data_IF_406661686561
#
_entry.id   IF_406661686561
#
_cell.length_a   1.000
_cell.length_b   1.000
_cell.length_c   1.000
_cell.angle_alpha   90.00
_cell.angle_beta   90.00
_cell.angle_gamma   90.00
#
_symmetry.space_group_name_H-M   'P 1'
#
loop_
_entity.id
_entity.type
_entity.pdbx_description
1 polymer ?
#
# COMPACT_ATOMS: atom_id res chain seq x y z
N UNK A 1 -3.03 -30.51 18.80
CA UNK A 1 -3.56 -31.48 17.80
C UNK A 1 -2.72 -30.86 16.45
N UNK A 2 -2.25 -30.88 15.74
CA UNK A 2 -2.19 -30.39 14.20
C UNK A 2 -2.69 -31.11 13.45
N UNK A 3 -4.11 -30.49 12.73
CA UNK A 3 -4.65 -31.18 10.69
C UNK A 3 -4.17 -29.99 10.40
N UNK A 4 -3.67 -30.94 9.12
CA UNK A 4 -3.57 -29.96 7.73
C UNK A 4 -4.17 -31.01 6.61
N UNK A 5 -5.21 -30.41 5.95
CA UNK A 5 -6.07 -30.44 4.56
C UNK A 5 -5.24 -29.94 3.44
N UNK A 6 -4.97 -30.58 2.31
CA UNK A 6 -4.52 -30.19 1.21
C UNK A 6 -5.46 -30.48 0.17
N UNK A 7 -5.67 -29.52 -0.87
CA UNK A 7 -6.69 -29.51 -1.66
C UNK A 7 -5.42 -29.13 -2.85
N UNK A 8 -5.51 -29.66 -3.84
CA UNK A 8 -5.12 -29.17 -5.46
C UNK A 8 -6.06 -29.74 -6.37
N UNK A 9 -5.91 -28.52 -7.43
CA UNK A 9 -6.93 -28.47 -8.84
C UNK A 9 -6.17 -27.93 -9.89
N UNK A 10 -5.78 -28.73 -10.74
CA UNK A 10 -5.25 -28.09 -11.87
C UNK A 10 -6.39 -28.20 -13.21
N UNK A 11 -6.50 -26.78 -13.80
CA UNK A 11 -7.50 -26.86 -14.95
C UNK A 11 -6.50 -26.55 -16.27
N UNK A 12 -6.59 -27.03 -16.84
CA UNK A 12 -5.72 -27.00 -18.78
C UNK A 12 -6.76 -26.82 -19.69
N UNK A 13 -7.09 -25.48 -20.09
CA UNK A 13 -7.79 -25.36 -21.35
C UNK A 13 -7.23 -24.89 -22.38
N UNK A 14 -6.38 -25.17 -23.53
CA UNK A 14 -6.14 -25.03 -24.57
C UNK A 14 -4.71 -24.42 -24.33
N UNK A 15 -4.65 -23.09 -23.66
CA UNK A 15 -2.79 -21.99 -23.09
C UNK A 15 -3.10 -21.69 -22.12
N UNK A 16 -4.50 -21.94 -21.44
CA UNK A 16 -4.75 -21.33 -19.82
C UNK A 16 -4.23 -22.36 -19.18
N UNK A 17 -3.68 -22.31 -18.43
CA UNK A 17 -3.13 -23.31 -16.91
C UNK A 17 -3.76 -22.58 -15.82
N UNK A 18 -4.55 -23.50 -14.91
CA UNK A 18 -4.94 -22.35 -13.51
C UNK A 18 -4.45 -23.82 -12.95
N UNK A 19 -3.98 -23.61 -11.84
CA UNK A 19 -3.23 -24.22 -9.96
C UNK A 19 -3.74 -23.78 -9.47
N UNK A 20 -4.82 -24.39 -8.33
CA UNK A 20 -5.35 -23.68 -7.49
C UNK A 20 -4.96 -24.78 -6.47
N UNK A 21 -3.88 -24.39 -5.06
CA UNK A 21 -3.93 -24.96 -4.13
C UNK A 21 -4.30 -24.19 -2.76
N UNK A 22 -5.24 -25.60 -2.11
CA UNK A 22 -5.78 -24.63 -0.82
C UNK A 22 -5.26 -25.94 0.39
N UNK A 23 -4.57 -24.92 1.39
CA UNK A 23 -4.15 -25.52 3.28
C UNK A 23 -4.87 -24.99 3.64
N UNK A 24 -5.27 -25.84 4.91
CA UNK A 24 -6.33 -25.99 5.73
C UNK A 24 -5.23 -26.04 7.34
N UNK A 25 -4.66 -25.49 7.57
CA UNK A 25 -4.07 -25.81 8.89
C UNK A 25 -4.57 -25.42 10.39
N UNK A 26 -4.92 -26.25 11.10
CA UNK A 26 -5.50 -26.05 12.47
C UNK A 26 -4.22 -26.43 13.29
N UNK A 27 -3.89 -25.52 14.16
CA UNK A 27 -3.37 -25.76 15.12
C UNK A 27 -3.76 -25.83 16.66
N UNK A 28 -4.33 -25.56 16.55
CA UNK A 28 -5.80 -25.72 18.25
C UNK A 28 -6.85 -24.79 18.08
N UNK A 29 -7.94 -25.19 19.12
CA UNK A 29 -9.25 -24.61 18.86
C UNK A 29 -9.40 -23.29 18.67
N UNK A 30 -7.99 -22.22 18.54
CA UNK A 30 -7.72 -21.13 19.00
C UNK A 30 -6.69 -20.36 17.55
N UNK A 31 -6.44 -21.09 16.88
CA UNK A 31 -5.92 -20.69 15.75
C UNK A 31 -5.84 -21.80 14.16
N UNK A 32 -6.58 -21.25 13.43
CA UNK A 32 -6.74 -21.55 12.35
C UNK A 32 -5.96 -20.65 11.07
N UNK A 33 -5.27 -21.38 10.03
CA UNK A 33 -4.24 -20.50 9.20
C UNK A 33 -4.75 -21.23 7.89
N UNK A 34 -5.72 -20.35 6.79
CA UNK A 34 -5.96 -20.60 5.37
C UNK A 34 -4.55 -20.56 4.56
N UNK A 35 -4.32 -21.62 3.58
CA UNK A 35 -3.46 -20.55 2.73
C UNK A 35 -3.95 -21.01 1.13
N UNK A 36 -4.62 -20.34 0.19
CA UNK A 36 -4.62 -20.64 -1.60
C UNK A 36 -3.87 -19.67 -2.27
N UNK A 37 -3.19 -20.90 -2.70
CA UNK A 37 -2.47 -20.24 -3.80
C UNK A 37 -3.12 -20.69 -5.24
N UNK A 38 -2.99 -19.76 -5.59
CA UNK A 38 -3.59 -19.30 -7.41
C UNK A 38 -2.67 -19.09 -8.37
N UNK A 39 -2.08 -20.17 -9.11
CA UNK A 39 -1.10 -19.62 -10.39
C UNK A 39 -2.03 -20.11 -11.58
N UNK A 40 -2.41 -18.76 -12.34
CA UNK A 40 -2.50 -18.72 -14.14
C UNK A 40 -1.32 -18.81 -15.15
N UNK A 41 -1.66 -19.16 -15.86
CA UNK A 41 -0.28 -19.06 -16.64
C UNK A 41 -1.21 -19.02 -18.23
N UNK A 42 -0.67 -17.58 -18.91
CA UNK A 42 -1.71 -17.61 -19.98
C UNK A 42 -0.78 -17.59 -21.23
N UNK A 43 -0.69 -18.33 -22.39
CA UNK A 43 0.13 -18.33 -23.44
C UNK A 43 1.75 -18.02 -23.01
N UNK A 44 2.17 -18.23 -22.58
CA UNK A 44 3.59 -18.51 -22.06
C UNK A 44 4.18 -16.73 -21.70
N UNK A 45 3.34 -15.49 -22.32
CA UNK A 45 3.43 -14.12 -21.91
C UNK A 45 2.56 -13.59 -20.48
N UNK A 46 2.13 -14.53 -19.85
CA UNK A 46 1.76 -13.97 -18.71
C UNK A 46 1.11 -14.89 -17.49
N UNK A 47 2.33 -14.69 -16.48
CA UNK A 47 1.71 -15.41 -15.33
C UNK A 47 1.01 -14.99 -13.92
N UNK A 48 0.29 -15.25 -13.85
CA UNK A 48 -0.36 -14.32 -12.69
C UNK A 48 -0.35 -15.47 -11.01
N UNK A 49 0.44 -14.52 -10.26
CA UNK A 49 0.40 -15.91 -8.97
C UNK A 49 -0.74 -15.17 -7.96
N UNK A 50 -1.76 -15.32 -7.44
CA UNK A 50 -2.03 -15.12 -6.08
C UNK A 50 -2.16 -15.70 -4.68
N UNK A 51 -1.76 -15.06 -4.37
CA UNK A 51 -1.35 -15.96 -2.48
C UNK A 51 -2.33 -15.34 -1.79
N UNK A 52 -3.67 -15.64 -1.05
CA UNK A 52 -4.20 -15.47 0.30
C UNK A 52 -4.05 -16.40 1.36
N UNK A 53 -3.11 -16.04 2.27
CA UNK A 53 -3.29 -16.56 3.86
C UNK A 53 -4.48 -16.21 4.26
N UNK A 54 -5.58 -16.45 5.57
CA UNK A 54 -6.35 -15.92 6.48
C UNK A 54 -5.77 -16.70 7.56
N UNK A 55 -5.45 -15.71 8.87
CA UNK A 55 -5.22 -16.46 9.94
C UNK A 55 -6.32 -16.04 10.97
N UNK A 56 -6.67 -16.89 11.87
CA UNK A 56 -7.74 -16.35 12.97
C UNK A 56 -7.46 -16.57 13.88
N UNK A 57 -7.30 -16.00 15.06
CA UNK A 57 -6.41 -16.06 16.46
C UNK A 57 -7.73 -16.32 17.43
N UNK A 58 -8.03 -17.12 18.20
CA UNK A 58 -9.46 -16.60 19.32
C UNK A 58 -10.35 -16.28 19.39
N UNK A 59 -10.54 -16.06 17.57
CA UNK A 59 -12.17 -15.17 16.99
C UNK A 59 -11.72 -13.65 17.18
N UNK A 60 -10.64 -12.86 17.79
CA UNK A 60 -10.61 -12.23 17.88
C UNK A 60 -9.78 -11.17 17.07
N UNK A 61 -8.59 -11.89 16.69
CA UNK A 61 -7.70 -11.64 15.66
C UNK A 61 -7.97 -11.88 14.48
N UNK A 62 -7.99 -11.44 12.93
CA UNK A 62 -8.10 -11.87 12.06
C UNK A 62 -7.23 -10.97 11.14
N UNK A 63 -5.90 -11.92 10.45
CA UNK A 63 -4.80 -11.13 9.58
C UNK A 63 -5.51 -12.17 8.29
N UNK A 64 -5.98 -10.86 7.36
CA UNK A 64 -5.70 -11.71 6.10
C UNK A 64 -4.93 -10.75 4.90
N UNK A 65 -3.71 -12.01 4.19
CA UNK A 65 -2.68 -11.33 3.36
C UNK A 65 -3.11 -11.71 2.23
N UNK A 66 -3.82 -10.77 0.83
CA UNK A 66 -3.32 -11.04 0.14
C UNK A 66 -2.20 -10.87 -1.10
N UNK A 67 -1.33 -11.58 -1.87
CA UNK A 67 -0.14 -11.35 -2.49
C UNK A 67 -1.01 -11.53 -3.89
N UNK A 68 -0.64 -10.79 -4.86
CA UNK A 68 -0.77 -10.73 -6.31
C UNK A 68 -0.01 -10.33 -6.86
N UNK A 69 1.33 -11.58 -7.98
CA UNK A 69 1.90 -11.31 -8.79
C UNK A 69 1.77 -11.58 -10.09
N UNK A 70 1.78 -10.41 -11.13
CA UNK A 70 1.06 -10.60 -12.23
C UNK A 70 2.51 -10.06 -12.81
N UNK A 71 3.48 -11.07 -14.00
CA UNK A 71 4.28 -11.14 -14.53
C UNK A 71 3.82 -10.67 -16.31
N UNK A 72 4.49 -9.66 -16.75
CA UNK A 72 4.33 -9.80 -18.35
C UNK A 72 5.17 -9.28 -18.95
N UNK A 73 5.13 -10.82 -20.14
CA UNK A 73 6.40 -10.99 -20.71
C UNK A 73 8.01 -10.99 -20.02
N UNK A 74 8.74 -9.92 -20.50
CA UNK A 74 9.85 -10.46 -19.98
C UNK A 74 9.91 -8.70 -18.82
N UNK A 75 9.09 -8.16 -19.65
CA UNK A 75 9.32 -6.38 -19.27
C UNK A 75 8.60 -6.16 -18.41
N UNK A 76 7.79 -6.10 -17.66
CA UNK A 76 6.99 -5.78 -16.70
C UNK A 76 6.42 -6.97 -15.67
N UNK A 77 6.84 -6.50 -14.42
CA UNK A 77 6.27 -7.02 -12.67
C UNK A 77 5.45 -6.13 -12.10
N UNK A 78 4.38 -6.48 -12.39
CA UNK A 78 2.81 -6.06 -10.59
C UNK A 78 2.93 -6.81 -9.36
N UNK A 79 3.81 -6.25 -8.42
CA UNK A 79 3.27 -6.96 -7.00
C UNK A 79 2.46 -6.68 -6.06
N UNK A 80 1.32 -7.16 -5.96
CA UNK A 80 0.69 -5.92 -5.33
C UNK A 80 0.44 -6.93 -4.09
N UNK A 81 0.36 -6.33 -2.84
CA UNK A 81 0.26 -7.28 -1.24
C UNK A 81 -0.68 -6.22 -0.50
N UNK A 82 -1.54 -7.12 -0.03
CA UNK A 82 -2.76 -6.06 0.58
C UNK A 82 -3.21 -7.17 2.06
N UNK A 83 -2.93 -6.41 3.16
CA UNK A 83 -2.84 -6.87 4.46
C UNK A 83 -3.94 -6.26 5.03
N UNK A 84 -4.59 -6.94 5.83
CA UNK A 84 -5.98 -6.03 6.89
C UNK A 84 -5.52 -7.33 7.61
N UNK A 85 -5.68 -6.66 8.80
CA UNK A 85 -6.09 -6.80 10.40
C UNK A 85 -6.85 -6.17 10.93
N UNK A 86 -7.45 -7.06 11.48
CA UNK A 86 -9.13 -6.77 12.28
C UNK A 86 -8.61 -7.14 13.80
N UNK A 87 -8.27 -6.42 14.73
CA UNK A 87 -8.13 -6.89 16.16
C UNK A 87 -9.27 -6.48 16.96
N UNK A 88 -10.02 -7.64 17.05
CA UNK A 88 -11.83 -7.51 17.81
C UNK A 88 -12.56 -6.42 17.16
N UNK A 89 -13.51 -5.68 16.91
CA UNK A 89 -14.37 -4.70 16.72
C UNK A 89 -14.03 -3.53 16.67
N UNK A 90 -12.65 -3.31 17.26
CA UNK A 90 -12.13 -2.04 17.98
C UNK A 90 -11.06 -1.23 16.88
N UNK A 91 -10.02 -2.20 16.02
CA UNK A 91 -9.31 -1.29 15.16
C UNK A 91 -9.36 -2.45 14.11
N UNK A 92 -9.36 -1.47 12.93
CA UNK A 92 -8.46 -2.22 11.78
C UNK A 92 -7.69 -1.61 10.73
N UNK A 93 -6.60 -2.22 10.86
CA UNK A 93 -5.36 -1.85 9.84
C UNK A 93 -5.23 -2.36 8.14
N UNK A 94 -5.89 -1.64 7.43
CA UNK A 94 -5.29 -2.20 5.88
C UNK A 94 -4.18 -1.43 5.25
N UNK A 95 -3.38 -2.43 4.70
CA UNK A 95 -2.14 -1.99 4.11
C UNK A 95 -2.02 -2.56 2.95
N UNK A 96 -1.80 -1.64 1.95
CA UNK A 96 -1.75 -1.97 0.46
C UNK A 96 -0.51 -1.62 -0.09
N UNK A 97 0.02 -2.39 -0.57
CA UNK A 97 1.40 -2.12 -1.21
C UNK A 97 1.68 -2.57 -2.75
N UNK A 98 1.65 -1.23 -3.65
CA UNK A 98 1.95 -1.72 -5.40
C UNK A 98 3.28 -1.33 -5.71
N UNK A 99 3.97 -2.63 -6.21
CA UNK A 99 5.03 -2.45 -7.20
C UNK A 99 4.54 -2.84 -8.46
N UNK A 100 5.09 -1.80 -9.38
CA UNK A 100 5.17 -1.72 -10.47
C UNK A 100 6.74 -1.77 -10.99
N UNK A 101 7.10 -2.73 -12.06
CA UNK A 101 8.39 -2.58 -12.20
C UNK A 101 8.76 -2.75 -13.85
N UNK A 102 8.94 -1.99 -14.30
CA UNK A 102 9.43 -1.68 -16.15
C UNK A 102 11.05 -1.88 -16.05
N UNK A 103 11.10 -3.01 -16.46
CA UNK A 103 12.78 -3.42 -16.82
C UNK A 103 13.95 -2.38 -17.30
N UNK A 104 14.75 -1.32 -17.12
CA UNK A 104 15.38 -0.68 -17.42
C UNK A 104 15.00 0.92 -17.67
N UNK A 105 13.35 1.02 -17.04
CA UNK A 105 12.96 2.75 -17.23
C UNK A 105 12.23 2.78 -15.99
N UNK A 106 11.27 2.41 -15.18
CA UNK A 106 10.48 2.52 -14.12
C UNK A 106 10.01 1.62 -13.18
N UNK A 107 10.35 2.49 -11.90
CA UNK A 107 10.22 1.73 -10.80
C UNK A 107 8.78 2.19 -10.19
N UNK A 108 7.49 2.17 -9.90
CA UNK A 108 6.84 2.77 -8.76
C UNK A 108 6.06 1.97 -8.05
N UNK A 109 6.28 2.54 -6.95
CA UNK A 109 5.96 2.02 -5.63
C UNK A 109 5.00 3.05 -4.69
N UNK A 110 3.42 2.11 -4.60
CA UNK A 110 2.94 2.81 -3.60
C UNK A 110 2.20 1.57 -2.59
N UNK A 111 2.44 2.56 -1.48
CA UNK A 111 1.98 2.20 -0.04
C UNK A 111 0.99 3.17 0.17
N UNK A 112 -0.41 2.23 0.84
CA UNK A 112 -1.43 3.08 1.73
C UNK A 112 -1.75 2.32 2.99
N UNK A 113 -1.46 3.01 3.87
CA UNK A 113 -1.90 2.61 4.85
C UNK A 113 -3.28 3.38 5.83
N UNK A 114 -4.44 2.46 6.41
CA UNK A 114 -5.48 3.01 6.23
C UNK A 114 -5.25 2.10 7.89
N UNK A 115 -6.01 3.16 9.09
CA UNK A 115 -6.28 2.91 10.37
C UNK A 115 -7.33 3.24 11.15
N UNK A 116 -8.41 2.45 11.32
CA UNK A 116 -9.63 2.73 11.75
C UNK A 116 -9.94 2.52 13.27
N UNK A 117 -9.72 3.33 14.11
CA UNK A 117 -9.99 3.15 15.44
C UNK A 117 -11.47 3.33 15.94
N UNK A 118 -12.12 2.41 16.34
CA UNK A 118 -13.75 2.51 17.14
C UNK A 118 -14.38 3.32 16.10
N UNK A 119 -14.11 3.32 14.67
CA UNK A 119 -14.90 3.96 14.02
C UNK A 119 -15.04 5.50 14.00
N UNK A 120 -14.23 6.23 14.91
CA UNK A 120 -14.01 7.78 15.41
C UNK A 120 -12.44 8.39 15.01
N UNK A 121 -11.61 7.39 14.97
CA UNK A 121 -10.09 7.92 14.25
C UNK A 121 -10.08 7.38 13.14
N UNK A 122 -9.86 8.40 11.69
CA UNK A 122 -9.46 7.30 10.73
C UNK A 122 -7.94 8.22 10.32
N UNK A 123 -6.96 7.01 10.20
CA UNK A 123 -5.66 7.77 9.69
C UNK A 123 -5.39 7.39 8.41
N UNK A 124 -5.31 7.97 7.45
CA UNK A 124 -4.85 7.53 6.34
C UNK A 124 -3.74 7.75 5.75
N UNK A 125 -2.63 7.38 5.76
CA UNK A 125 -1.22 7.57 4.83
C UNK A 125 -0.93 7.05 3.62
N UNK A 126 -0.91 7.83 2.49
CA UNK A 126 -0.17 6.75 1.19
C UNK A 126 1.09 7.57 1.13
N UNK A 127 1.98 7.04 0.26
CA UNK A 127 3.08 7.02 0.26
C UNK A 127 3.34 6.62 -1.52
N UNK A 128 3.99 7.78 -2.33
CA UNK A 128 4.35 7.13 -3.73
C UNK A 128 5.93 7.46 -3.82
N UNK A 129 6.18 6.42 -4.08
CA UNK A 129 7.69 6.54 -4.68
C UNK A 129 7.97 6.24 -6.49
N UNK A 130 8.32 7.02 -7.19
CA UNK A 130 8.84 7.01 -8.32
C UNK A 130 10.18 7.32 -9.01
N UNK A 131 11.12 5.90 -9.57
CA UNK A 131 12.11 5.74 -10.02
C UNK A 131 12.14 6.01 -11.32
N UNK A 132 12.57 7.01 -12.22
CA UNK A 132 13.04 6.86 -13.91
C UNK A 132 14.03 6.80 -14.03
N UNK A 133 14.74 5.92 -14.10
CA UNK A 133 15.83 5.49 -15.15
C UNK A 133 17.39 6.24 -14.23
N UNK A 134 16.97 5.73 -13.07
CA UNK A 134 17.97 5.99 -11.90
C UNK A 134 18.44 7.74 -11.95
N UNK A 135 17.64 8.48 -12.55
CA UNK A 135 18.09 9.89 -12.71
C UNK A 135 17.41 10.89 -11.69
N UNK A 136 15.68 10.36 -11.61
CA UNK A 136 14.93 11.09 -11.27
C UNK A 136 14.18 9.97 -9.79
N UNK A 137 14.13 10.67 -8.91
CA UNK A 137 13.14 9.90 -7.58
C UNK A 137 12.18 11.22 -7.47
N UNK A 138 11.25 10.51 -6.95
CA UNK A 138 9.88 11.53 -6.94
C UNK A 138 9.19 11.07 -5.52
N UNK A 139 9.10 11.18 -4.16
CA UNK A 139 8.39 10.59 -3.23
C UNK A 139 7.21 11.84 -2.80
N UNK A 140 6.14 11.30 -2.86
CA UNK A 140 5.17 11.94 -2.74
C UNK A 140 4.24 11.15 -1.12
N UNK A 141 4.12 11.54 -0.15
CA UNK A 141 3.61 11.09 1.26
C UNK A 141 2.35 12.31 1.88
N UNK A 142 1.18 11.45 1.52
CA UNK A 142 -0.16 11.88 1.36
C UNK A 142 -0.59 11.48 3.07
N UNK A 143 -0.56 12.01 4.27
CA UNK A 143 -1.25 12.13 5.85
C UNK A 143 -2.62 12.52 5.44
N UNK A 144 -3.49 11.87 5.77
CA UNK A 144 -5.30 12.35 6.43
C UNK A 144 -5.01 11.92 7.73
N UNK A 145 -5.57 12.82 8.69
CA UNK A 145 -6.10 12.21 10.08
C UNK A 145 -7.21 12.95 10.20
N UNK A 146 -8.29 12.49 10.44
CA UNK A 146 -9.60 12.32 10.61
C UNK A 146 -10.33 12.09 11.87
N UNK A 147 -10.30 13.50 12.92
CA UNK A 147 -10.99 13.12 14.28
C UNK A 147 -12.06 14.39 14.31
N UNK A 148 -11.82 14.99 15.23
CA UNK A 148 -12.81 16.35 15.17
C UNK A 148 -12.05 17.20 14.48
N UNK A 149 -11.11 17.28 13.96
CA UNK A 149 -10.39 17.95 12.78
C UNK A 149 -9.79 17.27 11.78
N UNK A 150 -9.54 17.37 10.74
CA UNK A 150 -9.16 17.29 9.49
C UNK A 150 -7.77 17.89 9.34
N UNK A 151 -6.57 16.86 9.42
CA UNK A 151 -5.19 17.57 8.91
C UNK A 151 -4.41 16.53 7.80
N UNK A 152 -4.64 17.07 6.69
CA UNK A 152 -3.97 17.22 5.46
C UNK A 152 -2.58 17.30 5.43
N UNK A 153 -1.16 16.03 5.30
CA UNK A 153 0.19 16.61 5.56
C UNK A 153 0.60 15.93 3.87
N UNK A 154 0.31 16.63 2.89
CA UNK A 154 1.06 16.38 1.93
C UNK A 154 2.84 16.83 1.70
N UNK A 155 3.91 15.56 1.47
CA UNK A 155 5.24 16.28 1.11
C UNK A 155 5.33 15.54 -0.25
N UNK A 156 5.90 16.46 -0.96
CA UNK A 156 6.31 16.05 -2.27
C UNK A 156 7.88 16.35 -2.25
N UNK A 157 8.43 15.14 -2.17
CA UNK A 157 10.28 15.30 -2.36
C UNK A 157 11.09 14.61 -3.87
N UNK A 158 11.25 15.79 -5.03
CA UNK A 158 11.97 15.70 -6.22
C UNK A 158 13.52 15.69 -6.21
N UNK A 159 13.81 14.55 -6.13
CA UNK A 159 15.21 14.39 -6.25
C UNK A 159 16.08 14.15 -7.75
N UNK A 160 16.60 14.92 -7.91
CA UNK A 160 17.47 14.68 -9.41
C UNK A 160 19.01 14.94 -8.87
N UNK A 161 19.91 14.65 -10.41
CA UNK A 161 21.05 14.87 -9.68
C UNK A 161 21.60 16.38 -9.64
N UNK A 162 21.69 16.62 -8.06
CA UNK A 162 22.63 18.10 -8.12
C UNK A 162 21.23 19.04 -7.87
N UNK A 163 19.94 18.03 -7.40
CA UNK A 163 18.74 19.12 -7.02
C UNK A 163 18.13 18.14 -6.14
N UNK A 164 17.45 18.66 -4.78
CA UNK A 164 16.31 18.18 -4.38
C UNK A 164 15.45 19.12 -4.15
N UNK A 165 14.15 19.41 -3.90
CA UNK A 165 13.35 19.66 -3.81
C UNK A 165 12.18 19.78 -2.79
N UNK A 166 11.25 19.76 -2.22
CA UNK A 166 11.08 19.33 -0.65
C UNK A 166 9.70 20.37 -0.88
N UNK A 167 8.64 20.02 -1.21
CA UNK A 167 7.30 20.87 -0.81
C UNK A 167 6.65 19.94 0.27
N UNK A 168 5.78 20.68 1.01
CA UNK A 168 5.56 20.38 2.40
C UNK A 168 4.28 21.24 2.50
N UNK A 169 2.41 21.03 2.21
CA UNK A 169 1.52 21.39 2.30
C UNK A 169 0.75 21.15 3.55
N UNK A 170 0.51 21.74 4.80
CA UNK A 170 -0.13 21.76 5.13
C UNK A 170 -1.51 21.98 5.44
N UNK A 171 -2.39 20.87 5.72
CA UNK A 171 -4.05 22.03 5.22
C UNK A 171 -4.96 21.49 7.14
N UNK A 172 -5.38 22.80 7.93
CA UNK A 172 -5.85 21.96 8.88
C UNK A 172 -7.39 22.59 8.83
N UNK A 173 -8.43 21.71 8.97
CA UNK A 173 -9.70 22.09 8.67
C UNK A 173 -10.24 21.65 10.11
N UNK A 174 -10.83 22.94 10.97
CA UNK A 174 -11.76 22.48 12.24
C UNK A 174 -13.36 23.10 11.52
N UNK A 175 -13.71 21.83 11.68
CA UNK A 175 -15.39 21.54 11.10
C UNK A 175 -16.39 22.60 12.03
N UNK A 176 -15.79 22.53 13.22
CA UNK A 176 -16.68 23.70 14.59
C UNK A 176 -17.01 24.62 14.02
N UNK A 177 -16.01 25.47 13.70
CA UNK A 177 -15.64 26.64 13.35
C UNK A 177 -15.14 26.86 12.30
N UNK A 178 -15.47 26.17 10.87
CA UNK A 178 -15.33 26.69 9.17
C UNK A 178 -13.69 27.46 9.15
N UNK A 179 -12.59 27.12 10.14
CA UNK A 179 -11.25 27.48 9.83
C UNK A 179 -10.63 26.88 9.14
N UNK A 180 -10.57 27.20 8.07
CA UNK A 180 -9.21 26.46 7.02
C UNK A 180 -7.84 27.31 7.41
N UNK A 181 -6.68 26.71 7.87
CA UNK A 181 -5.39 26.86 7.51
C UNK A 181 -4.53 25.89 6.98
N UNK A 182 -3.95 26.63 5.65
CA UNK A 182 -3.12 26.07 4.57
C UNK A 182 -1.59 26.80 4.89
N UNK A 183 -0.82 25.80 5.06
CA UNK A 183 0.58 26.07 5.08
C UNK A 183 1.50 25.03 4.39
N UNK A 184 2.22 26.06 2.89
CA UNK A 184 3.17 25.72 2.09
C UNK A 184 4.43 26.05 2.52
N UNK A 185 5.62 25.12 2.66
CA UNK A 185 6.55 24.92 2.38
C UNK A 185 7.40 24.73 1.40
N UNK A 186 8.31 25.57 0.33
CA UNK A 186 9.06 25.08 -0.48
C UNK A 186 10.53 24.93 -0.11
N UNK A 187 11.40 24.13 -0.20
CA UNK A 187 12.84 23.58 0.27
C UNK A 187 12.91 23.31 -1.15
N UNK A 188 14.18 24.14 -1.89
CA UNK A 188 14.78 24.18 -2.79
C UNK A 188 16.58 23.80 -2.53
N UNK A 189 17.30 22.30 -2.58
CA UNK A 189 18.72 22.85 -2.43
C UNK A 189 19.53 22.59 -3.50
N UNK A 190 20.22 23.00 -3.85
CA UNK A 190 21.15 22.87 -5.55
C UNK A 190 22.63 22.48 -4.32
N UNK A 191 23.31 22.68 -5.28
CA UNK A 191 24.81 22.38 -5.07
C UNK A 191 25.40 23.36 -4.37
N UNK A 192 24.81 25.11 -4.51
CA UNK A 192 25.45 25.87 -3.88
C UNK A 192 24.56 26.70 -3.26
N UNK A 193 22.68 26.49 -3.06
CA UNK A 193 21.99 27.38 -2.60
C UNK A 193 20.87 26.35 -1.99
N UNK A 194 20.83 27.11 -0.98
CA UNK A 194 19.35 26.02 -0.33
C UNK A 194 18.42 27.52 -0.71
N UNK A 195 17.19 27.49 -1.15
CA UNK A 195 16.26 28.07 -1.00
C UNK A 195 14.64 27.64 -0.34
N UNK A 196 13.99 28.65 0.56
CA UNK A 196 13.11 28.43 1.28
C UNK A 196 12.02 29.60 0.88
N UNK A 197 10.83 28.89 0.45
CA UNK A 197 9.88 29.83 0.54
C UNK A 197 8.45 29.06 1.73
N UNK A 198 8.14 29.94 2.64
CA UNK A 198 6.66 30.02 3.40
C UNK A 198 5.66 30.30 2.95
N UNK A 199 4.30 29.70 2.63
CA UNK A 199 3.33 30.72 2.40
C UNK A 199 2.52 29.95 3.87
N UNK A 200 1.61 31.09 4.46
CA UNK A 200 0.29 30.63 5.07
C UNK A 200 -1.10 31.28 4.83
N UNK A 201 -1.78 30.89 4.44
CA UNK A 201 -3.24 31.01 4.33
C UNK A 201 -4.50 31.22 5.18
N UNK A 202 -4.98 31.79 5.99
CA UNK A 202 -6.07 31.30 6.76
C UNK A 202 -7.24 32.28 6.43
N UNK A 203 -8.42 31.29 6.23
CA UNK A 203 -9.93 31.21 5.89
C UNK A 203 -10.59 31.09 6.94
N UNK A 204 -10.88 32.65 7.34
CA UNK A 204 -12.48 32.32 9.01
C UNK A 204 -13.72 32.61 8.07
#
# INVERSE_FOLDING_TARGET
MVVVVVVVVVVVVCSLVVVVVVVVVVVSDSVVVVVVVVVVVVFRRMVVVVVVVVVVVKWSVVVVVVVVVVVVGRSMVVVVVVVVVVVATRLVVVVVVVVVVVVGALVVVVVVVVVVVRGVVVVVVVVVVVVVSWRLVVVVVVVVVVVLVVVVVVVVVVVRIGLVVVVVVVVVVVVMMMVVVVVVVVVVVGCTLVVVVVVVVVVV
#
